data_IF_332699493167
#
_entry.id   IF_332699493167
#
_cell.length_a   1.000
_cell.length_b   1.000
_cell.length_c   1.000
_cell.angle_alpha   90.00
_cell.angle_beta   90.00
_cell.angle_gamma   90.00
#
_symmetry.space_group_name_H-M   'P 1'
#
loop_
_entity.id
_entity.type
_entity.pdbx_description
1 polymer ?
#
# COMPACT_ATOMS: atom_id res chain seq x y z
N UNK A 1 11.90 3.86 8.42
CA UNK A 1 11.81 4.39 6.95
C UNK A 1 10.39 5.13 7.28
N UNK A 2 10.49 6.49 6.86
CA UNK A 2 8.75 6.62 6.96
C UNK A 2 7.67 6.27 5.42
N UNK A 3 6.96 5.71 5.96
CA UNK A 3 5.93 5.02 4.95
C UNK A 3 5.18 6.27 3.98
N UNK A 4 5.03 6.20 2.67
CA UNK A 4 4.67 7.08 1.90
C UNK A 4 3.46 6.71 1.16
N UNK A 5 3.05 5.24 1.49
CA UNK A 5 1.82 4.65 0.73
C UNK A 5 0.70 5.16 0.72
N UNK A 6 0.38 6.10 2.39
CA UNK A 6 -0.65 6.53 2.72
C UNK A 6 -1.07 8.37 1.75
N UNK A 7 0.22 8.83 1.00
CA UNK A 7 0.23 9.70 0.69
C UNK A 7 0.26 9.53 -0.78
N UNK A 8 0.74 8.47 -1.17
CA UNK A 8 0.66 8.07 -3.01
C UNK A 8 -1.12 7.01 -2.90
N UNK A 9 -1.53 6.62 -2.11
CA UNK A 9 -2.73 6.13 -2.17
C UNK A 9 -3.70 7.30 -1.87
N UNK A 10 -3.71 8.35 -1.25
CA UNK A 10 -4.32 9.76 -0.72
C UNK A 10 -4.32 10.91 -2.29
N UNK A 11 -2.81 10.50 -3.11
CA UNK A 11 -2.81 11.21 -4.26
C UNK A 11 -3.61 10.70 -5.38
N UNK A 12 -4.24 9.45 -5.18
CA UNK A 12 -4.64 8.67 -6.10
C UNK A 12 -5.97 8.10 -6.33
N UNK A 13 -6.46 9.05 -4.65
CA UNK A 13 -8.02 8.79 -4.36
C UNK A 13 -8.48 7.82 -4.31
N UNK A 14 -7.68 6.73 -3.61
CA UNK A 14 -7.75 5.44 -3.49
C UNK A 14 -8.22 5.07 -1.59
N UNK A 15 -9.35 4.63 -1.52
CA UNK A 15 -9.28 4.06 -0.22
C UNK A 15 -8.31 2.98 0.52
N UNK A 16 -8.02 2.63 1.18
CA UNK A 16 -7.53 1.31 2.28
C UNK A 16 -8.30 -0.04 0.92
N UNK A 17 -9.63 -0.01 1.14
CA UNK A 17 -10.15 -1.19 0.46
C UNK A 17 -9.56 -1.09 -0.65
N UNK A 18 -10.00 -0.31 -1.57
CA UNK A 18 -9.93 0.24 -3.19
C UNK A 18 -8.00 -0.19 -3.05
N UNK A 19 -7.18 0.15 -2.24
CA UNK A 19 -5.62 -0.21 -2.63
C UNK A 19 -5.44 -1.82 -2.14
N UNK A 20 -6.10 -2.16 -1.26
CA UNK A 20 -6.08 -3.68 -1.16
C UNK A 20 -6.27 -4.55 -2.05
N UNK A 21 -7.95 -4.31 -2.89
CA UNK A 21 -8.32 -5.01 -3.62
C UNK A 21 -7.14 -5.09 -5.67
N UNK A 22 -6.24 -3.73 -5.64
CA UNK A 22 -5.87 -3.45 -6.31
C UNK A 22 -4.80 -4.54 -6.41
N UNK A 23 -3.88 -4.67 -4.70
CA UNK A 23 -3.40 -5.31 -4.77
C UNK A 23 -3.35 -6.78 -4.14
N UNK A 24 -4.20 -6.83 -4.24
CA UNK A 24 -4.54 -8.58 -3.48
C UNK A 24 -4.87 -8.85 -2.34
N UNK A 25 -4.59 -8.13 -1.62
CA UNK A 25 -4.29 -8.14 -0.03
C UNK A 25 -5.93 -7.52 0.59
N UNK A 26 -5.36 -8.02 2.07
CA UNK A 26 -6.49 -7.63 2.76
C UNK A 26 -6.39 -5.99 3.27
N UNK A 27 -7.83 -5.50 3.82
CA UNK A 27 -7.37 -4.03 3.91
C UNK A 27 -6.63 -3.96 5.54
N UNK A 28 -6.55 -4.29 6.25
CA UNK A 28 -6.14 -4.82 7.43
C UNK A 28 -4.45 -5.07 6.95
N UNK A 29 -3.83 -5.39 5.92
CA UNK A 29 -2.56 -5.58 5.81
C UNK A 29 -2.15 -4.27 5.32
N UNK A 30 -3.04 -3.59 4.15
CA UNK A 30 -2.93 -2.09 4.03
C UNK A 30 -2.85 -1.02 5.43
N UNK A 31 -3.59 -1.49 6.26
CA UNK A 31 -3.69 -0.91 7.55
C UNK A 31 -2.11 -0.56 8.59
N UNK A 32 -1.81 -2.38 8.41
CA UNK A 32 -0.65 -2.44 9.08
C UNK A 32 0.75 -1.60 8.48
N UNK A 33 0.72 -1.71 6.86
CA UNK A 33 1.68 -1.17 6.12
C UNK A 33 1.84 0.32 6.43
N UNK A 34 0.67 1.15 6.12
CA UNK A 34 0.32 2.58 6.57
C UNK A 34 0.95 3.16 7.99
N UNK A 35 0.34 2.26 8.87
CA UNK A 35 0.68 2.27 10.06
C UNK A 35 2.53 2.32 11.01
N UNK A 36 3.50 1.61 10.11
CA UNK A 36 4.54 1.05 9.99
C UNK A 36 4.73 -0.64 10.66
N UNK A 37 3.73 -1.29 10.94
CA UNK A 37 3.29 -2.21 11.71
C UNK A 37 3.78 -3.85 10.76
N UNK A 38 3.95 -3.18 9.48
CA UNK A 38 4.15 -4.47 9.03
C UNK A 38 5.18 -3.95 7.61
N UNK A 39 5.96 -4.49 7.48
CA UNK A 39 6.60 -4.31 6.01
C UNK A 39 6.55 -5.40 5.43
N UNK A 40 5.60 -4.97 4.03
CA UNK A 40 5.53 -5.59 3.01
C UNK A 40 6.75 -6.50 2.39
N UNK A 41 6.01 -7.96 2.28
CA UNK A 41 7.38 -8.78 1.63
C UNK A 41 7.79 -7.72 -0.06
N UNK A 42 8.53 -8.72 -0.90
CA UNK A 42 9.49 -8.22 -1.61
C UNK A 42 8.54 -7.73 -2.84
N UNK A 43 7.16 -9.30 -2.99
CA UNK A 43 6.89 -9.05 -4.20
C UNK A 43 5.76 -8.02 -3.96
N UNK A 44 4.85 -8.02 -2.85
CA UNK A 44 4.09 -6.85 -2.45
C UNK A 44 4.21 -4.94 -2.75
N UNK A 45 5.83 -4.91 -2.31
CA UNK A 45 6.45 -4.29 -2.42
C UNK A 45 6.70 -3.52 -3.54
N UNK A 46 7.34 -4.79 -4.96
CA UNK A 46 6.97 -4.49 -6.14
C UNK A 46 6.07 -4.07 -6.68
N UNK A 47 4.59 -4.81 -6.68
CA UNK A 47 3.68 -4.20 -6.82
C UNK A 47 2.92 -3.00 -6.50
N UNK A 48 3.44 -3.07 -5.45
CA UNK A 48 3.19 -1.02 -4.43
C UNK A 48 3.89 -0.23 -5.76
N UNK A 49 5.17 -0.71 -6.01
CA UNK A 49 6.14 0.32 -6.96
C UNK A 49 5.45 0.56 -8.46
N UNK A 50 4.53 -0.92 -8.72
CA UNK A 50 4.06 -0.72 -10.24
C UNK A 50 2.80 -0.27 -10.18
N UNK A 51 2.15 -0.07 -9.26
CA UNK A 51 0.64 0.29 -8.84
C UNK A 51 1.04 2.13 -9.01
N UNK A 52 2.25 2.64 -8.18
CA UNK A 52 2.07 4.26 -8.24
C UNK A 52 3.48 4.23 -9.11
N UNK A 53 3.81 3.88 -9.85
CA UNK A 53 4.92 3.78 -10.83
C UNK A 53 6.09 4.78 -9.96
N UNK A 54 6.57 3.94 -9.12
CA UNK A 54 8.31 4.47 -8.36
C UNK A 54 8.99 3.20 -8.07
#
# INVERSE_FOLDING_TARGET
MKNKLKVYRAMHDLTQEMLADKLGVTRQTIIAIEKGKYDPSLELAFKIAKLFNT
#
